data_IF_857268979078
#
_entry.id   IF_857268979078
#
_cell.length_a   1.000
_cell.length_b   1.000
_cell.length_c   1.000
_cell.angle_alpha   90.00
_cell.angle_beta   90.00
_cell.angle_gamma   90.00
#
_symmetry.space_group_name_H-M   'P 1'
#
loop_
_entity.id
_entity.type
_entity.pdbx_description
1 polymer ?
#
# COMPACT_ATOMS: atom_id res chain seq x y z
N UNK A 1 11.35 -27.72 -13.43
CA UNK A 1 11.14 -26.57 -12.61
C UNK A 1 10.09 -25.73 -13.28
N UNK A 2 9.75 -25.48 -14.80
CA UNK A 2 9.45 -24.12 -15.16
C UNK A 2 7.87 -24.50 -14.88
N UNK A 3 7.45 -25.65 -14.69
CA UNK A 3 5.80 -25.34 -13.94
C UNK A 3 5.41 -25.21 -12.35
N UNK A 4 6.36 -24.80 -11.74
CA UNK A 4 6.28 -24.44 -10.65
C UNK A 4 6.55 -22.96 -10.54
N UNK A 5 7.45 -22.24 -11.62
CA UNK A 5 7.29 -20.80 -11.47
C UNK A 5 6.35 -20.65 -12.26
N UNK A 6 5.24 -21.09 -12.79
CA UNK A 6 4.41 -20.33 -13.85
C UNK A 6 2.82 -20.79 -13.10
N UNK A 7 3.34 -21.85 -11.79
CA UNK A 7 1.68 -21.80 -10.90
C UNK A 7 2.20 -21.25 -9.88
N UNK A 8 3.54 -20.56 -9.50
CA UNK A 8 3.62 -19.33 -8.54
C UNK A 8 3.38 -18.02 -9.19
N UNK A 9 3.12 -17.68 -10.25
CA UNK A 9 2.64 -16.71 -10.96
C UNK A 9 1.79 -16.37 -10.81
N UNK A 10 0.88 -17.47 -11.14
CA UNK A 10 -0.71 -17.66 -11.75
C UNK A 10 -1.16 -17.24 -10.18
N UNK A 11 -0.83 -18.01 -9.20
CA UNK A 11 -0.82 -17.43 -7.75
C UNK A 11 -0.73 -16.42 -7.34
N UNK A 12 0.81 -15.65 -7.71
CA UNK A 12 0.59 -14.02 -7.64
C UNK A 12 -1.03 -13.34 -8.22
N UNK A 13 -0.87 -13.45 -9.04
CA UNK A 13 -1.93 -12.78 -10.28
C UNK A 13 -3.44 -12.70 -9.73
N UNK A 14 -3.40 -14.05 -8.92
CA UNK A 14 -5.22 -14.41 -8.34
C UNK A 14 -4.92 -13.84 -7.20
N UNK A 15 -4.04 -13.55 -6.29
CA UNK A 15 -4.67 -12.94 -4.67
C UNK A 15 -3.87 -12.20 -4.84
N UNK A 16 -3.73 -11.42 -5.96
CA UNK A 16 -3.21 -9.68 -5.94
C UNK A 16 -4.28 -8.84 -7.06
N UNK A 17 -4.37 -9.58 -8.10
CA UNK A 17 -5.32 -9.11 -8.68
C UNK A 17 -4.96 -7.74 -9.56
N UNK A 18 -3.85 -7.82 -9.76
CA UNK A 18 -2.99 -6.02 -10.42
C UNK A 18 -3.92 -6.00 -11.35
N UNK A 19 -4.75 -4.11 -10.75
CA UNK A 19 -5.05 -3.55 -12.14
C UNK A 19 -4.65 -2.41 -12.49
N UNK A 20 -4.90 -1.59 -13.90
CA UNK A 20 -4.45 -0.44 -13.83
C UNK A 20 -5.64 1.07 -13.97
N UNK A 21 -6.38 -0.13 -14.05
CA UNK A 21 -7.79 0.76 -13.94
C UNK A 21 -8.35 1.40 -12.58
N UNK A 22 -8.53 2.79 -13.07
CA UNK A 22 -8.90 3.81 -12.44
C UNK A 22 -10.81 3.33 -11.58
N UNK A 23 -11.48 2.85 -10.47
CA UNK A 23 -12.29 2.91 -10.26
C UNK A 23 -13.09 4.47 -9.30
N UNK A 24 -13.56 5.21 -10.23
CA UNK A 24 -14.05 6.24 -9.60
C UNK A 24 -13.56 7.49 -11.10
N UNK A 25 -14.67 8.59 -11.19
CA UNK A 25 -13.94 9.51 -12.04
C UNK A 25 -13.09 10.34 -11.85
N UNK A 26 -12.79 11.41 -12.43
CA UNK A 26 -11.28 12.09 -12.01
C UNK A 26 -11.03 13.34 -10.81
N UNK A 27 -12.84 13.14 -10.37
CA UNK A 27 -13.45 13.92 -9.09
C UNK A 27 -13.05 13.19 -7.74
N UNK A 28 -12.53 11.90 -7.99
CA UNK A 28 -12.56 10.89 -6.38
C UNK A 28 -10.98 10.96 -6.00
N UNK A 29 -10.19 11.98 -7.07
CA UNK A 29 -8.65 12.02 -6.52
C UNK A 29 -9.12 13.23 -6.23
N UNK A 30 -9.75 14.35 -6.58
CA UNK A 30 -9.69 15.80 -6.41
C UNK A 30 -9.55 16.28 -5.04
N UNK A 31 -8.56 16.87 -4.98
CA UNK A 31 -7.72 17.90 -4.28
C UNK A 31 -6.37 17.05 -3.81
N UNK A 32 -6.00 15.59 -4.19
CA UNK A 32 -5.44 14.87 -4.03
C UNK A 32 -4.17 15.21 -5.36
N UNK A 33 -2.86 14.77 -4.39
CA UNK A 33 -1.39 15.46 -5.30
C UNK A 33 -0.92 13.66 -5.84
N UNK A 34 -0.58 13.92 -6.84
CA UNK A 34 0.95 12.83 -7.80
C UNK A 34 1.94 13.02 -6.61
N UNK A 35 2.37 11.82 -6.69
CA UNK A 35 3.93 11.93 -5.54
C UNK A 35 4.36 10.46 -6.38
N UNK A 36 5.67 10.64 -6.20
CA UNK A 36 6.61 9.74 -6.58
C UNK A 36 7.78 9.23 -5.83
N UNK A 37 7.62 8.05 -5.59
CA UNK A 37 8.78 7.46 -4.63
C UNK A 37 9.82 6.70 -5.53
N UNK A 38 10.59 6.91 -5.57
CA UNK A 38 11.94 6.29 -5.96
C UNK A 38 12.80 5.24 -5.22
N UNK A 39 12.94 4.16 -5.44
CA UNK A 39 14.12 3.66 -4.58
C UNK A 39 14.78 2.21 -4.94
N UNK A 40 15.69 1.95 -4.50
CA UNK A 40 16.58 0.88 -5.09
C UNK A 40 15.76 -0.62 -4.70
N UNK A 41 15.34 -1.66 -5.42
CA UNK A 41 14.69 -2.30 -4.76
C UNK A 41 15.86 -3.69 -4.76
N UNK A 42 15.81 -4.39 -3.24
CA UNK A 42 16.58 -5.49 -2.74
C UNK A 42 15.91 -6.80 -4.04
N UNK A 43 14.58 -6.69 -4.17
CA UNK A 43 14.23 -7.92 -4.63
C UNK A 43 14.55 -7.75 -6.08
N UNK A 44 14.55 -6.87 -7.15
CA UNK A 44 14.24 -6.67 -8.45
C UNK A 44 15.84 -6.10 -8.28
N UNK A 45 16.72 -5.84 -7.74
CA UNK A 45 18.12 -5.45 -7.54
C UNK A 45 18.21 -4.02 -8.49
N UNK A 46 17.09 -3.18 -8.99
CA UNK A 46 16.84 -2.17 -9.77
C UNK A 46 16.47 -0.85 -9.17
N UNK A 47 16.21 0.19 -9.57
CA UNK A 47 15.83 1.20 -9.51
C UNK A 47 14.06 1.48 -9.60
N UNK A 48 13.17 1.31 -8.84
CA UNK A 48 11.76 1.16 -8.75
C UNK A 48 11.10 2.33 -8.47
N UNK A 49 10.06 2.66 -9.15
CA UNK A 49 9.25 3.70 -8.53
C UNK A 49 7.87 4.10 -8.24
N UNK A 50 7.09 4.15 -7.36
CA UNK A 50 6.08 3.75 -6.77
C UNK A 50 5.04 5.22 -7.31
N UNK A 51 3.68 5.22 -7.64
CA UNK A 51 3.00 5.75 -7.47
C UNK A 51 2.06 6.38 -6.36
N UNK A 52 1.88 7.04 -5.83
CA UNK A 52 0.94 7.33 -4.77
C UNK A 52 -0.04 8.64 -4.83
N UNK A 53 -0.68 8.77 -4.02
CA UNK A 53 -1.49 9.82 -3.43
C UNK A 53 -1.38 10.71 -2.33
N UNK A 54 -1.08 11.97 -2.68
CA UNK A 54 -0.80 12.96 -1.15
C UNK A 54 -2.40 13.90 -0.65
N UNK A 55 -2.86 13.37 0.36
CA UNK A 55 -3.89 14.30 0.51
C UNK A 55 -3.73 14.89 1.89
N UNK A 56 -3.28 16.17 1.89
CA UNK A 56 -2.61 16.75 3.20
C UNK A 56 -3.97 17.52 3.81
N UNK A 57 -4.02 17.28 4.84
CA UNK A 57 -4.59 18.28 6.08
C UNK A 57 -4.22 19.26 6.36
N UNK A 58 -5.32 20.46 6.52
CA UNK A 58 -5.24 21.49 6.72
C UNK A 58 -4.59 22.18 8.06
N UNK A 59 -5.12 21.13 8.86
CA UNK A 59 -4.18 21.92 10.28
C UNK A 59 -2.77 20.98 10.03
N UNK A 60 -1.73 22.00 10.35
CA UNK A 60 -0.31 21.60 10.10
C UNK A 60 -0.11 20.67 10.89
N UNK A 61 -0.65 20.12 12.55
CA UNK A 61 -0.01 19.42 13.44
C UNK A 61 -0.83 17.86 12.96
N UNK A 62 -1.38 17.85 11.79
CA UNK A 62 -2.07 16.46 11.71
C UNK A 62 -1.07 15.29 11.41
N UNK A 63 -1.05 14.52 12.56
CA UNK A 63 -0.28 12.70 11.92
C UNK A 63 -0.77 12.74 10.44
N UNK A 64 0.27 11.71 10.03
CA UNK A 64 0.64 11.03 8.82
C UNK A 64 0.15 9.74 8.66
N UNK A 65 -0.78 9.43 7.45
CA UNK A 65 -1.38 7.47 7.71
C UNK A 65 -0.58 7.19 6.36
N UNK A 66 -0.12 6.00 6.56
CA UNK A 66 0.23 5.22 5.42
C UNK A 66 -0.85 4.63 4.80
N UNK A 67 -1.15 4.42 3.50
CA UNK A 67 -2.82 3.83 3.41
C UNK A 67 -2.46 2.87 2.27
N UNK A 68 -2.35 1.40 2.79
CA UNK A 68 -2.06 0.50 1.83
C UNK A 68 -3.79 -0.18 0.89
N UNK A 69 -4.01 -0.10 -0.27
CA UNK A 69 -4.71 -1.09 -0.48
C UNK A 69 -5.23 -2.05 -1.18
N UNK A 70 -6.32 -2.99 -0.93
CA UNK A 70 -6.16 -4.23 -1.09
C UNK A 70 -6.05 -5.21 -2.08
N UNK A 71 -6.62 -5.75 -2.62
CA UNK A 71 -6.55 -6.89 -4.10
C UNK A 71 -7.24 -6.07 -4.89
N UNK A 72 -7.34 -5.94 -5.81
CA UNK A 72 -8.27 -5.51 -7.47
C UNK A 72 -8.44 -3.70 -7.51
N UNK A 73 -7.70 -3.23 -6.18
CA UNK A 73 -8.08 -2.20 -6.02
C UNK A 73 -6.65 -1.87 -6.75
N UNK A 74 -6.78 -0.11 -6.86
CA UNK A 74 -5.39 0.40 -7.10
C UNK A 74 -5.76 1.86 -5.81
N UNK A 75 -5.07 2.69 -5.93
CA UNK A 75 -4.89 3.59 -5.26
C UNK A 75 -6.03 4.95 -5.59
N UNK A 76 -6.32 4.89 -6.99
CA UNK A 76 -7.25 6.09 -7.45
C UNK A 76 -8.72 5.21 -6.49
N UNK A 77 -8.99 4.08 -6.56
CA UNK A 77 -10.07 3.01 -6.24
C UNK A 77 -10.43 3.26 -4.70
N UNK A 78 -9.32 3.30 -4.25
CA UNK A 78 -9.35 3.36 -2.50
C UNK A 78 -9.92 5.04 -2.21
N UNK A 79 -10.10 6.06 -3.02
CA UNK A 79 -10.45 7.04 -2.72
C UNK A 79 -11.26 7.47 -1.47
N UNK A 80 -12.44 6.74 -1.97
CA UNK A 80 -13.76 6.62 -0.13
C UNK A 80 -13.20 6.41 0.80
N UNK A 81 -11.99 5.58 0.80
CA UNK A 81 -11.41 5.17 2.35
C UNK A 81 -10.24 6.49 2.95
N UNK A 82 -10.15 6.73 1.85
CA UNK A 82 -8.27 7.56 1.86
C UNK A 82 -9.57 9.01 2.67
N UNK A 83 -10.14 9.48 2.03
CA UNK A 83 -11.20 10.97 2.33
C UNK A 83 -11.75 10.18 3.82
N UNK A 84 -11.80 9.29 4.03
CA UNK A 84 -12.70 9.07 5.39
C UNK A 84 -11.42 9.04 6.66
N UNK A 85 -10.20 8.68 5.94
CA UNK A 85 -9.10 8.53 7.38
C UNK A 85 -8.59 10.35 6.98
N UNK A 86 -8.68 11.03 6.11
CA UNK A 86 -8.20 12.22 5.42
C UNK A 86 -9.80 13.08 7.05
N UNK A 87 -10.57 12.96 6.72
CA UNK A 87 -11.84 13.38 7.97
C UNK A 87 -11.63 13.22 9.26
N UNK A 88 -10.94 11.92 9.66
CA UNK A 88 -10.81 11.83 10.73
C UNK A 88 -9.88 12.79 11.83
N UNK A 89 -8.55 13.18 10.62
CA UNK A 89 -7.33 14.22 10.76
C UNK A 89 -6.20 13.88 10.39
N UNK A 90 -5.84 12.50 10.01
CA UNK A 90 -5.14 12.37 8.72
C UNK A 90 -4.41 12.93 7.78
N UNK A 91 -3.41 13.58 7.58
CA UNK A 91 -2.81 13.60 6.02
C UNK A 91 -2.49 12.19 5.72
N UNK A 92 -3.16 11.84 4.69
CA UNK A 92 -2.69 10.69 3.99
C UNK A 92 -1.93 10.69 2.53
N UNK A 93 -0.95 9.52 2.96
CA UNK A 93 -0.27 8.93 1.51
C UNK A 93 -0.83 7.81 1.11
N UNK A 94 -1.45 7.48 -0.02
CA UNK A 94 -1.76 6.36 -0.29
C UNK A 94 -0.82 5.99 -1.73
N UNK A 95 -0.73 4.38 -1.72
CA UNK A 95 0.63 4.20 -2.94
C UNK A 95 0.39 3.05 -3.72
N UNK A 96 -0.03 3.02 -4.35
CA UNK A 96 -0.27 1.68 -5.27
C UNK A 96 1.61 0.85 -5.27
N UNK A 97 1.30 -0.80 -5.34
CA UNK A 97 2.05 -1.50 -5.40
C UNK A 97 3.08 -1.57 -6.54
N UNK A 98 4.18 -2.27 -6.87
CA UNK A 98 4.34 -2.40 -8.31
C UNK A 98 3.50 -3.67 -9.06
N UNK A 99 3.32 -3.56 -10.01
CA UNK A 99 2.28 -3.82 -10.76
C UNK A 99 0.96 -3.79 -10.65
N UNK A 100 0.41 -2.48 -10.32
CA UNK A 100 -0.72 -1.33 -9.83
C UNK A 100 -0.69 -0.26 -9.98
N UNK A 101 -1.29 -0.10 -10.63
CA UNK A 101 -1.55 1.57 -11.66
C UNK A 101 -0.43 1.70 -11.99
N UNK A 102 -0.14 3.19 -11.97
CA UNK A 102 0.95 3.70 -12.64
C UNK A 102 2.80 3.76 -11.45
N UNK A 103 2.85 2.49 -10.90
CA UNK A 103 4.12 2.06 -10.22
C UNK A 103 4.88 1.06 -10.98
N UNK A 104 5.58 1.47 -10.81
CA UNK A 104 7.15 0.53 -12.29
C UNK A 104 5.91 -0.92 -11.81
N UNK A 105 6.40 -1.52 -13.38
CA UNK A 105 5.17 -2.94 -13.71
C UNK A 105 6.25 -3.91 -12.97
N UNK A 106 5.46 -4.91 -12.66
CA UNK A 106 5.80 -6.38 -12.25
C UNK A 106 4.83 -7.26 -11.86
N UNK A 107 4.99 -8.25 -11.32
CA UNK A 107 4.17 -9.34 -10.69
C UNK A 107 4.22 -9.29 -9.47
N UNK A 108 2.71 -8.53 -8.57
CA UNK A 108 3.30 -8.34 -7.32
C UNK A 108 3.32 -9.97 -6.32
N UNK A 109 4.32 -9.41 -5.56
CA UNK A 109 4.48 -10.64 -4.46
C UNK A 109 4.56 -10.15 -2.98
N UNK A 110 4.72 -10.93 -1.86
CA UNK A 110 4.75 -10.61 -0.65
C UNK A 110 5.98 -9.55 -0.60
N UNK A 111 7.00 -10.30 -0.99
CA UNK A 111 8.36 -9.65 -0.97
C UNK A 111 8.91 -8.03 -1.60
N UNK A 112 7.70 -8.12 -2.67
CA UNK A 112 7.75 -6.73 -3.61
C UNK A 112 7.34 -5.31 -2.49
N UNK A 113 5.65 -6.34 -2.26
CA UNK A 113 4.48 -5.66 -1.54
C UNK A 113 5.37 -4.84 -0.62
N UNK A 114 6.16 -5.79 0.55
CA UNK A 114 6.50 -5.36 1.70
C UNK A 114 7.86 -4.43 1.35
N UNK A 115 8.56 -4.22 0.43
CA UNK A 115 9.51 -3.74 0.36
C UNK A 115 8.90 -1.94 -0.14
N UNK A 116 8.09 -2.18 -1.06
CA UNK A 116 7.05 -1.30 -1.83
C UNK A 116 6.49 0.00 -0.56
N UNK A 117 5.75 -1.13 0.82
CA UNK A 117 5.30 -0.03 1.76
C UNK A 117 6.57 0.25 3.07
N UNK A 118 7.65 -0.17 2.86
CA UNK A 118 8.50 0.13 3.69
C UNK A 118 9.64 1.05 2.81
N UNK A 119 9.47 1.38 1.67
CA UNK A 119 9.56 2.78 1.01
C UNK A 119 8.94 3.64 1.08
N UNK A 120 7.51 3.53 1.45
CA UNK A 120 6.21 4.64 1.60
C UNK A 120 6.59 5.25 2.45
N UNK A 121 6.93 4.35 3.39
CA UNK A 121 7.11 4.64 4.97
C UNK A 121 8.10 5.37 5.17
N UNK A 122 9.37 4.79 4.54
CA UNK A 122 10.65 5.99 4.62
C UNK A 122 10.36 6.97 3.64
N UNK A 123 9.72 7.33 2.72
CA UNK A 123 9.06 8.51 2.35
C UNK A 123 8.92 9.94 3.03
N UNK A 124 7.43 8.83 3.99
CA UNK A 124 7.09 9.80 5.05
C UNK A 124 7.99 10.23 5.97
N UNK A 125 8.84 9.63 6.04
CA UNK A 125 9.75 10.24 7.35
C UNK A 125 10.54 11.14 7.05
N UNK A 126 10.97 11.09 5.88
CA UNK A 126 11.74 12.36 5.32
C UNK A 126 11.03 13.29 4.71
N UNK A 127 9.76 13.40 4.17
CA UNK A 127 9.12 14.70 3.83
C UNK A 127 8.24 15.16 4.97
N UNK A 128 7.80 14.26 6.05
CA UNK A 128 7.24 14.96 7.12
C UNK A 128 7.74 14.64 8.60
N UNK A 129 9.51 14.99 8.73
CA UNK A 129 10.09 14.03 9.60
C UNK A 129 9.33 14.35 11.37
N UNK A 130 8.51 15.49 11.40
CA UNK A 130 8.07 15.92 12.67
C UNK A 130 6.73 15.46 13.27
N UNK A 131 6.45 14.30 12.11
CA UNK A 131 4.54 13.94 12.15
C UNK A 131 4.85 12.73 12.85
N UNK A 132 3.91 12.13 14.16
CA UNK A 132 3.64 10.98 13.80
C UNK A 132 3.09 10.00 12.89
N UNK A 133 3.52 8.65 13.19
CA UNK A 133 3.23 8.13 11.50
C UNK A 133 2.21 7.34 12.10
N UNK A 134 1.15 6.72 11.34
CA UNK A 134 -0.05 5.67 11.40
C UNK A 134 0.32 5.09 10.15
N UNK A 135 -0.16 3.37 10.31
CA UNK A 135 -0.76 2.85 9.09
C UNK A 135 -2.20 2.59 8.89
N UNK A 136 -2.61 1.93 7.85
CA UNK A 136 -3.98 1.53 7.58
C UNK A 136 -3.80 0.93 6.34
N UNK A 137 -4.71 -0.45 6.60
CA UNK A 137 -4.83 -1.78 5.59
C UNK A 137 -5.72 -2.09 5.76
N UNK A 138 -6.32 -2.04 4.15
CA UNK A 138 -8.00 -2.37 3.47
C UNK A 138 -7.64 -4.00 3.16
N UNK A 139 -8.66 -5.01 3.19
CA UNK A 139 -8.48 -6.28 2.95
C UNK A 139 -6.96 -7.15 3.10
N UNK A 140 -6.49 -7.53 2.13
CA UNK A 140 -5.43 -7.82 1.78
C UNK A 140 -3.75 -6.87 2.06
N UNK A 141 -4.31 -5.46 1.62
CA UNK A 141 -3.28 -4.45 2.64
C UNK A 141 -3.34 -4.20 4.07
N UNK A 142 -3.92 -5.47 4.41
CA UNK A 142 -3.98 -5.61 6.09
C UNK A 142 -2.87 -6.52 6.94
N UNK A 143 -2.59 -7.14 5.94
CA UNK A 143 -1.53 -7.95 6.45
C UNK A 143 -0.23 -7.48 6.08
N UNK A 144 0.25 -6.47 4.94
CA UNK A 144 0.72 -5.80 4.30
C UNK A 144 1.25 -4.59 5.46
N UNK A 145 -0.10 -4.10 6.21
CA UNK A 145 -0.16 -3.29 7.69
C UNK A 145 0.58 -3.85 8.52
N UNK A 146 0.49 -5.32 8.67
CA UNK A 146 0.91 -5.68 9.95
C UNK A 146 2.14 -6.45 9.78
N UNK A 147 3.11 -6.33 8.48
CA UNK A 147 3.73 -6.78 8.61
C UNK A 147 5.04 -5.98 8.70
N UNK A 148 4.73 -4.76 7.75
CA UNK A 148 5.45 -3.43 7.78
C UNK A 148 5.46 -3.30 9.78
N UNK A 149 4.46 -2.60 10.10
CA UNK A 149 4.08 -2.76 11.96
C UNK A 149 4.93 -3.19 12.43
N UNK A 150 5.17 -4.74 12.24
CA UNK A 150 6.12 -5.85 13.03
C UNK A 150 7.55 -5.14 12.63
N UNK A 151 7.81 -4.82 11.80
CA UNK A 151 9.42 -4.43 10.93
C UNK A 151 10.18 -2.83 12.01
N UNK A 152 9.12 -1.86 11.90
CA UNK A 152 8.98 -0.43 12.08
C UNK A 152 9.11 -0.20 13.67
N UNK A 153 10.22 0.16 14.09
CA UNK A 153 9.59 0.63 15.97
C UNK A 153 8.95 1.99 16.29
N UNK A 154 8.79 2.56 15.12
CA UNK A 154 8.62 4.28 15.33
C UNK A 154 7.39 4.53 14.59
N UNK A 155 5.85 3.51 14.65
CA UNK A 155 4.66 3.62 14.06
C UNK A 155 3.91 3.84 15.31
N UNK A 156 2.93 4.70 15.64
CA UNK A 156 2.01 5.05 16.04
C UNK A 156 1.12 4.43 16.37
N UNK A 157 0.78 3.83 15.51
CA UNK A 157 -0.67 2.40 15.27
C UNK A 157 -0.87 2.16 13.94
N UNK A 158 -1.52 0.92 14.69
CA UNK A 158 -2.27 0.00 13.07
C UNK A 158 -3.37 0.01 12.60
N UNK A 159 -4.01 0.34 11.90
CA UNK A 159 -6.06 0.14 11.65
C UNK A 159 -5.46 -0.70 10.77
N UNK A 160 -6.36 -1.73 10.72
CA UNK A 160 -6.68 -2.62 9.76
C UNK A 160 -8.30 -2.73 9.20
N UNK A 161 -8.74 -2.56 8.22
CA UNK A 161 -10.44 -3.04 7.81
C UNK A 161 -10.22 -3.69 6.95
N UNK A 162 -11.43 -4.74 7.27
CA UNK A 162 -11.46 -5.77 5.51
C UNK A 162 -12.75 -6.47 5.83
N UNK A 163 -13.11 -7.25 4.79
CA UNK A 163 -13.68 -8.70 4.65
C UNK A 163 -13.74 -9.83 5.43
N UNK A 164 -12.06 -9.73 5.94
CA UNK A 164 -12.13 -11.01 6.86
C UNK A 164 -12.52 -10.97 8.80
N UNK A 165 -13.00 -12.18 8.73
CA UNK A 165 -13.50 -12.65 10.39
C UNK A 165 -12.42 -12.04 11.43
N UNK A 166 -10.46 -12.40 11.13
CA UNK A 166 -9.99 -12.36 12.44
C UNK A 166 -8.60 -12.00 11.39
N UNK A 167 -7.46 -11.95 12.13
CA UNK A 167 -6.24 -10.84 11.54
C UNK A 167 -5.55 -12.16 11.23
N UNK A 168 -5.31 -13.42 12.01
CA UNK A 168 -4.81 -14.81 11.48
C UNK A 168 -5.68 -15.26 9.75
N UNK A 169 -6.59 -14.81 9.54
CA UNK A 169 -7.23 -15.31 8.26
C UNK A 169 -6.61 -14.39 6.95
N UNK A 170 -6.78 -12.90 7.65
CA UNK A 170 -5.76 -12.00 6.48
C UNK A 170 -4.26 -12.85 6.12
N UNK A 171 -3.64 -12.80 7.42
CA UNK A 171 -2.04 -13.67 7.65
C UNK A 171 -2.10 -14.36 7.02
N UNK A 172 -2.43 -15.93 7.23
CA UNK A 172 -2.92 -17.03 6.14
C UNK A 172 -3.12 -16.72 4.98
N UNK A 173 -4.16 -16.46 4.60
CA UNK A 173 -4.70 -15.95 3.08
C UNK A 173 -3.23 -15.03 2.55
N UNK A 174 -2.60 -14.59 3.06
CA UNK A 174 -1.59 -13.66 2.52
C UNK A 174 -0.45 -14.98 2.56
N UNK A 175 0.23 -15.63 3.22
CA UNK A 175 1.31 -16.62 3.55
C UNK A 175 0.85 -17.62 2.51
N UNK A 176 -0.35 -18.05 2.11
CA UNK A 176 -0.63 -19.28 1.21
C UNK A 176 -0.26 -18.78 0.31
N UNK A 177 -0.70 -17.34 -0.71
CA UNK A 177 0.02 -17.12 -1.53
C UNK A 177 1.49 -17.33 -1.99
N UNK A 178 2.27 -17.21 -1.22
CA UNK A 178 3.99 -17.61 -1.02
C UNK A 178 4.19 -18.89 -1.24
N UNK A 179 3.51 -20.01 -1.15
CA UNK A 179 3.59 -21.11 -0.92
C UNK A 179 3.63 -21.78 -2.00
#
# INVERSE_FOLDING_TARGET
SVGCATLDAKQREWIFQPSDRSWGGAQSTEGMQDVWIEFTSDASGKAERLHGLWLPHTKASAPVLLYLHGARWNVAGSSGRIRRMHELGFSVLAIDYRGFGRSSAGLPSEATAAEDARAAWNWLAEQHPDKPRYIFGHSLGGAIAIDLARQVPDEKGTIVEGTFTSIPDVVNTFKWGWL
#
